data_IF_217532284089
#
_entry.id   IF_217532284089
#
_cell.length_a   1.000
_cell.length_b   1.000
_cell.length_c   1.000
_cell.angle_alpha   90.00
_cell.angle_beta   90.00
_cell.angle_gamma   90.00
#
_symmetry.space_group_name_H-M   'P 1'
#
loop_
_entity.id
_entity.type
_entity.pdbx_description
1 polymer ?
#
# COMPACT_ATOMS: atom_id res chain seq x y z
N UNK A 1 -29.37 -16.55 2.77
CA UNK A 1 -28.41 -15.13 4.12
C UNK A 1 -28.41 -14.47 3.18
N UNK A 2 -29.40 -13.04 3.92
CA UNK A 2 -29.60 -12.19 4.00
C UNK A 2 -28.49 -10.94 4.51
N UNK A 3 -27.23 -11.30 3.52
CA UNK A 3 -26.46 -10.53 3.98
C UNK A 3 -26.71 -9.15 3.55
N UNK A 4 -27.64 -8.44 4.40
CA UNK A 4 -27.38 -6.89 4.74
C UNK A 4 -26.22 -6.34 4.45
N UNK A 5 -24.74 -6.43 3.67
CA UNK A 5 -23.91 -6.15 3.93
C UNK A 5 -23.82 -4.13 3.50
N UNK A 6 -23.16 -4.53 5.04
CA UNK A 6 -23.53 -2.75 5.43
C UNK A 6 -22.61 -2.33 4.23
N UNK A 7 -23.49 -1.03 3.70
CA UNK A 7 -22.79 -0.95 2.91
C UNK A 7 -22.11 1.34 3.88
N UNK A 8 -20.39 0.62 3.71
CA UNK A 8 -19.33 1.20 4.82
C UNK A 8 -19.22 2.54 4.10
N UNK A 9 -19.71 3.57 4.29
CA UNK A 9 -19.63 5.14 4.10
C UNK A 9 -18.36 5.64 4.50
N UNK A 10 -17.14 6.00 4.40
CA UNK A 10 -15.87 6.11 4.26
C UNK A 10 -16.29 7.49 4.68
N UNK A 11 -17.00 8.10 4.16
CA UNK A 11 -16.73 9.65 4.59
C UNK A 11 -16.60 10.18 3.17
N UNK A 12 -16.08 12.02 3.31
CA UNK A 12 -16.30 12.42 1.78
C UNK A 12 -14.84 12.61 0.95
N UNK A 13 -15.05 12.13 -0.07
CA UNK A 13 -13.47 12.53 -0.86
C UNK A 13 -13.58 13.34 -2.39
N UNK A 14 -13.50 15.14 -1.60
CA UNK A 14 -14.20 16.38 -1.93
C UNK A 14 -12.72 17.22 -2.33
N UNK A 15 -11.40 16.33 -1.56
CA UNK A 15 -10.33 17.62 -1.84
C UNK A 15 -9.46 16.15 -2.29
N UNK A 16 -8.46 16.48 -2.83
CA UNK A 16 -7.40 15.78 -3.60
C UNK A 16 -6.40 14.94 -2.14
N UNK A 17 -6.84 13.97 -1.83
CA UNK A 17 -5.57 13.20 -0.80
C UNK A 17 -3.84 12.64 -1.85
N UNK A 18 -3.42 13.18 -0.69
CA UNK A 18 -1.84 12.38 -1.48
C UNK A 18 -1.57 11.37 -0.51
N UNK A 19 -1.55 10.27 -1.14
CA UNK A 19 -0.47 8.85 -0.32
C UNK A 19 0.64 9.26 0.04
N UNK A 20 1.35 8.77 1.42
CA UNK A 20 2.75 8.71 1.52
C UNK A 20 3.39 8.15 0.51
N UNK A 21 4.82 8.42 -0.03
CA UNK A 21 5.21 7.82 -0.85
C UNK A 21 5.72 5.59 -0.92
N UNK A 22 5.59 5.96 0.32
CA UNK A 22 5.53 4.68 1.39
C UNK A 22 4.47 3.40 0.26
N UNK A 23 3.01 4.35 0.10
CA UNK A 23 1.82 3.29 -0.34
C UNK A 23 1.82 3.04 -1.58
N UNK A 24 2.84 3.17 -2.45
CA UNK A 24 3.40 2.56 -3.44
C UNK A 24 4.46 1.79 -3.40
N UNK A 25 5.34 1.01 -2.28
CA UNK A 25 5.48 0.10 -1.95
C UNK A 25 5.27 -1.09 -2.10
N UNK A 26 5.57 -1.80 -3.34
CA UNK A 26 4.81 -3.62 -3.68
C UNK A 26 5.19 -4.63 -2.12
N UNK A 27 4.54 -4.36 -1.36
CA UNK A 27 4.57 -5.34 -0.05
C UNK A 27 4.23 -6.94 -0.61
N UNK A 28 5.66 -8.24 -0.85
CA UNK A 28 5.32 -9.11 -1.09
C UNK A 28 5.47 -10.42 0.18
N UNK A 29 5.07 -11.44 0.39
CA UNK A 29 4.54 -12.56 1.19
C UNK A 29 5.94 -12.93 0.58
N UNK A 30 6.27 -13.83 2.41
CA UNK A 30 7.49 -14.68 2.47
C UNK A 30 7.22 -15.64 1.57
N UNK A 31 8.02 -16.13 0.36
CA UNK A 31 7.87 -17.33 -0.64
C UNK A 31 7.13 -16.60 -2.14
N UNK A 32 6.25 -15.70 -1.88
CA UNK A 32 5.69 -15.48 -2.55
C UNK A 32 6.60 -14.64 -3.94
N UNK A 33 7.28 -14.91 -4.86
CA UNK A 33 7.61 -14.53 -6.09
C UNK A 33 7.33 -13.32 -7.06
N UNK A 34 6.27 -13.32 -7.49
CA UNK A 34 5.54 -13.26 -8.24
C UNK A 34 4.31 -12.22 -7.81
N UNK A 35 3.84 -12.20 -6.73
CA UNK A 35 2.38 -11.29 -6.56
C UNK A 35 2.77 -10.42 -5.35
N UNK A 36 3.02 -9.24 -5.61
CA UNK A 36 2.75 -8.07 -4.50
C UNK A 36 1.52 -7.34 -4.53
N UNK A 37 1.38 -6.49 -3.36
CA UNK A 37 0.34 -6.03 -2.40
C UNK A 37 0.95 -4.58 -2.00
N UNK A 38 0.23 -3.31 -2.71
CA UNK A 38 0.84 -2.02 -2.53
C UNK A 38 -0.67 -1.23 -1.74
N UNK A 39 -0.06 -0.92 -0.57
CA UNK A 39 -0.42 0.13 0.15
C UNK A 39 -0.56 -0.61 1.35
N UNK A 40 -0.02 -1.44 1.95
CA UNK A 40 -0.10 -2.58 3.00
C UNK A 40 1.10 -2.45 3.93
N UNK A 41 0.40 -2.55 5.28
CA UNK A 41 1.51 -2.36 6.38
C UNK A 41 1.78 -3.82 7.01
N UNK A 42 2.70 -3.87 8.21
CA UNK A 42 3.12 -5.34 8.56
C UNK A 42 2.32 -5.25 9.79
N UNK A 43 1.17 -6.21 10.14
CA UNK A 43 0.61 -6.71 11.17
C UNK A 43 1.53 -7.62 12.03
N UNK A 44 2.84 -7.32 13.13
CA UNK A 44 3.46 -7.93 13.69
C UNK A 44 2.11 -9.05 15.08
N UNK A 45 1.08 -8.49 15.06
CA UNK A 45 -0.26 -9.41 16.16
C UNK A 45 -0.85 -10.47 15.00
N UNK A 46 0.03 -10.88 13.79
CA UNK A 46 -0.36 -12.00 13.27
C UNK A 46 0.69 -12.64 13.45
N UNK A 47 0.53 -14.32 13.78
CA UNK A 47 1.42 -14.93 13.71
C UNK A 47 2.02 -15.53 12.29
N UNK A 48 1.09 -14.98 11.12
CA UNK A 48 1.34 -15.26 10.11
C UNK A 48 1.94 -14.32 8.85
N UNK A 49 2.33 -12.94 10.08
CA UNK A 49 2.91 -12.20 9.41
C UNK A 49 2.28 -11.36 8.13
N UNK A 50 1.30 -11.39 7.92
CA UNK A 50 0.67 -11.17 6.79
C UNK A 50 0.76 -9.82 6.53
N UNK A 51 0.58 -8.87 5.64
CA UNK A 51 0.44 -7.62 4.92
C UNK A 51 -1.06 -7.60 5.10
N UNK A 52 -1.20 -5.97 5.82
CA UNK A 52 -2.75 -5.88 5.76
C UNK A 52 -2.48 -4.33 5.42
N UNK A 53 -3.93 -4.21 5.39
CA UNK A 53 -4.19 -2.76 4.49
C UNK A 53 -3.16 -1.51 5.31
N UNK A 54 -2.60 -0.41 4.74
CA UNK A 54 -2.30 0.21 5.60
C UNK A 54 -2.90 1.60 5.92
N UNK A 55 -3.74 1.77 6.58
CA UNK A 55 -4.98 2.85 7.02
C UNK A 55 -4.60 4.05 6.66
N UNK A 56 -3.15 4.43 6.86
CA UNK A 56 -2.46 6.17 6.48
C UNK A 56 -2.89 6.18 5.25
N UNK A 57 -2.42 4.79 4.25
CA UNK A 57 -2.36 5.09 2.69
C UNK A 57 -3.88 4.79 1.96
N UNK A 58 -4.95 5.40 2.84
CA UNK A 58 -5.99 5.49 2.55
C UNK A 58 -6.64 6.90 2.71
N UNK A 59 -7.39 7.66 1.88
CA UNK A 59 -8.14 8.92 2.39
C UNK A 59 -9.08 8.63 3.76
N UNK A 60 -8.97 10.10 3.90
CA UNK A 60 -9.43 10.12 4.94
C UNK A 60 -11.00 9.50 5.78
N UNK A 61 -10.91 8.40 6.39
CA UNK A 61 -12.00 7.35 7.33
C UNK A 61 -12.47 8.12 8.37
N UNK A 62 -14.38 7.89 8.50
CA UNK A 62 -14.99 8.56 9.09
C UNK A 62 -14.30 7.59 10.65
N UNK A 63 -14.70 7.74 11.39
CA UNK A 63 -14.05 7.84 12.89
C UNK A 63 -14.79 5.99 13.12
N UNK A 64 -16.04 6.06 12.91
CA UNK A 64 -16.97 5.17 12.85
C UNK A 64 -17.09 4.04 12.37
N UNK A 65 -16.08 3.50 11.17
CA UNK A 65 -15.69 2.58 10.40
C UNK A 65 -14.56 2.18 10.66
N UNK A 66 -14.96 0.41 11.14
CA UNK A 66 -13.50 0.10 11.74
C UNK A 66 -12.72 -0.23 10.13
N UNK A 67 -11.40 -0.47 10.49
CA UNK A 67 -10.35 -0.75 9.93
C UNK A 67 -10.64 -2.63 9.59
N UNK A 68 -10.75 -2.57 7.79
CA UNK A 68 -10.95 -4.66 7.88
C UNK A 68 -9.92 -4.72 8.29
N UNK A 69 -9.55 -6.03 8.23
CA UNK A 69 -8.95 -6.99 9.48
C UNK A 69 -7.71 -7.90 8.51
N UNK A 70 -8.51 -8.21 6.92
CA UNK A 70 -7.61 -8.50 5.98
C UNK A 70 -7.31 -7.88 5.08
N UNK A 71 -6.51 -7.49 4.15
CA UNK A 71 -6.51 -7.10 3.21
C UNK A 71 -7.05 -7.03 1.81
N UNK A 72 -7.50 -5.83 1.13
CA UNK A 72 -8.40 -5.73 -0.01
C UNK A 72 -9.79 -6.64 0.14
N UNK A 73 -10.10 -6.63 1.20
CA UNK A 73 -11.51 -6.87 1.49
C UNK A 73 -13.24 -6.39 1.10
N UNK A 74 -12.57 -4.89 1.02
CA UNK A 74 -13.32 -3.96 0.92
C UNK A 74 -13.51 -3.37 1.90
N UNK A 75 -13.41 -1.98 1.94
CA UNK A 75 -13.24 -1.09 3.50
C UNK A 75 -14.41 -0.57 3.67
N UNK A 76 -15.01 0.27 1.94
CA UNK A 76 -16.13 0.89 2.09
C UNK A 76 -16.46 1.62 0.66
N UNK A 77 -16.80 2.68 0.14
CA UNK A 77 -17.33 3.40 -0.46
C UNK A 77 -16.80 5.14 -0.15
N UNK A 78 -16.43 6.06 -0.94
CA UNK A 78 -15.79 7.29 -0.45
C UNK A 78 -17.56 8.09 -1.03
N UNK A 79 -18.32 9.16 -0.10
CA UNK A 79 -19.34 9.76 -0.43
C UNK A 79 -19.41 10.71 -0.07
N UNK A 80 -20.12 12.18 -0.14
CA UNK A 80 -20.06 12.37 -1.59
C UNK A 80 -18.42 12.48 -2.29
N UNK A 81 -18.45 11.86 -3.57
CA UNK A 81 -16.36 12.01 -4.08
C UNK A 81 -16.43 12.37 -5.28
N UNK A 82 -15.55 13.49 -5.57
CA UNK A 82 -15.22 14.24 -6.75
C UNK A 82 -14.12 14.14 -7.27
N UNK A 83 -13.30 13.63 -6.50
CA UNK A 83 -11.67 13.58 -7.20
C UNK A 83 -10.73 12.10 -6.70
N UNK A 84 -10.31 11.53 -7.67
CA UNK A 84 -9.55 10.36 -7.41
C UNK A 84 -8.52 10.88 -6.31
N UNK A 85 -7.79 10.33 -5.61
CA UNK A 85 -6.33 10.47 -5.21
C UNK A 85 -5.29 10.64 -6.24
N UNK A 86 -4.59 11.77 -5.30
CA UNK A 86 -3.39 12.02 -6.44
C UNK A 86 -2.23 10.53 -6.78
N UNK A 87 -1.89 10.61 -8.11
CA UNK A 87 -1.53 9.05 -8.72
C UNK A 87 -2.78 8.38 -9.65
N UNK A 88 -3.64 8.86 -8.85
CA UNK A 88 -4.83 7.85 -9.36
C UNK A 88 -5.38 8.43 -10.25
N UNK A 89 -6.06 7.75 -11.11
CA UNK A 89 -7.02 8.22 -12.52
C UNK A 89 -8.60 7.35 -12.09
N UNK A 90 -9.59 7.74 -12.70
CA UNK A 90 -10.98 7.23 -12.70
C UNK A 90 -10.54 5.78 -13.80
N UNK A 91 -10.59 4.71 -13.84
CA UNK A 91 -10.43 3.75 -13.99
C UNK A 91 -11.28 3.47 -15.10
N UNK A 92 -13.01 3.08 -14.16
CA UNK A 92 -14.06 2.92 -14.69
C UNK A 92 -14.88 3.53 -13.99
N UNK A 93 -16.52 3.79 -14.48
CA UNK A 93 -17.61 3.70 -14.04
C UNK A 93 -18.48 3.22 -14.60
N UNK A 94 -19.30 3.01 -13.15
CA UNK A 94 -20.63 2.21 -13.24
C UNK A 94 -22.01 3.15 -12.88
N UNK A 95 -23.11 3.17 -13.50
CA UNK A 95 -24.47 4.04 -12.92
C UNK A 95 -25.21 2.42 -12.73
N UNK A 96 -25.95 2.38 -11.54
CA UNK A 96 -27.02 2.10 -10.55
C UNK A 96 -27.76 1.09 -11.66
N UNK A 97 -27.73 0.22 -11.68
CA UNK A 97 -28.48 -0.80 -12.84
C UNK A 97 -27.84 -0.92 -14.19
N UNK A 98 -26.40 -0.62 -14.16
CA UNK A 98 -25.29 -1.17 -15.26
C UNK A 98 -24.79 -2.25 -14.89
N UNK A 99 -23.90 -2.92 -15.81
CA UNK A 99 -23.13 -4.41 -15.12
C UNK A 99 -21.65 -3.49 -16.42
N UNK A 100 -20.47 -3.50 -15.09
CA UNK A 100 -19.48 -3.32 -15.99
C UNK A 100 -18.53 -4.63 -16.70
N UNK A 101 -17.95 -4.66 -17.63
CA UNK A 101 -17.54 -5.99 -18.13
C UNK A 101 -16.37 -5.99 -16.87
N UNK A 102 -15.22 -5.02 -16.30
CA UNK A 102 -14.10 -5.24 -15.57
C UNK A 102 -14.28 -5.42 -14.15
N UNK A 103 -15.30 -4.10 -13.51
CA UNK A 103 -15.29 -4.06 -12.26
C UNK A 103 -17.00 -4.33 -11.87
N UNK A 104 -17.32 -4.97 -10.60
CA UNK A 104 -18.61 -5.01 -9.98
C UNK A 104 -18.41 -4.11 -9.33
N UNK A 105 -18.66 -3.06 -8.40
CA UNK A 105 -18.77 -2.42 -7.27
C UNK A 105 -19.42 -3.38 -5.93
N UNK A 106 -17.88 -3.40 -5.50
CA UNK A 106 -18.27 -4.31 -3.95
C UNK A 106 -19.71 -4.21 -3.13
N UNK A 107 -19.83 -2.85 -3.31
CA UNK A 107 -21.46 -2.15 -2.71
C UNK A 107 -22.17 -1.93 -3.53
N UNK A 108 -23.05 -2.71 -3.74
CA UNK A 108 -24.12 -2.34 -4.81
C UNK A 108 -24.68 -0.80 -4.71
N UNK A 109 -24.71 -0.36 -6.08
CA UNK A 109 -25.22 0.99 -6.27
C UNK A 109 -27.22 1.29 -6.18
N UNK A 110 -27.51 2.06 -5.30
CA UNK A 110 -28.71 2.62 -5.14
C UNK A 110 -29.11 3.10 -6.18
N UNK A 111 -30.31 3.66 -6.52
CA UNK A 111 -30.90 4.03 -8.02
C UNK A 111 -30.52 5.33 -7.85
N UNK A 112 -29.77 5.81 -9.10
CA UNK A 112 -29.08 7.70 -9.11
C UNK A 112 -27.90 7.65 -8.78
N UNK A 113 -27.50 6.39 -7.71
CA UNK A 113 -25.96 6.76 -8.33
C UNK A 113 -25.06 6.15 -9.28
N UNK A 114 -23.88 7.15 -9.03
CA UNK A 114 -22.79 6.14 -10.03
C UNK A 114 -21.43 6.13 -9.54
N UNK A 115 -20.85 5.44 -9.52
CA UNK A 115 -19.53 4.84 -8.84
C UNK A 115 -18.31 4.76 -9.90
N UNK A 116 -17.31 5.20 -8.98
CA UNK A 116 -16.13 5.60 -10.05
C UNK A 116 -15.06 4.38 -9.26
N UNK A 117 -14.51 3.76 -10.46
CA UNK A 117 -13.04 3.06 -9.86
C UNK A 117 -11.88 4.13 -9.85
N UNK A 118 -11.58 4.56 -8.98
CA UNK A 118 -9.81 4.98 -9.03
C UNK A 118 -9.12 4.33 -8.52
N UNK A 119 -8.42 3.70 -9.90
CA UNK A 119 -6.61 3.05 -9.59
C UNK A 119 -5.77 4.09 -9.61
N UNK A 120 -4.60 3.37 -9.28
CA UNK A 120 -3.26 3.92 -9.53
C UNK A 120 -2.88 3.81 -11.12
N UNK A 121 -2.48 5.11 -11.53
CA UNK A 121 -1.83 5.56 -13.04
C UNK A 121 -1.36 3.89 -13.52
N UNK A 122 -1.47 3.37 -14.54
CA UNK A 122 -1.35 1.80 -15.50
C UNK A 122 -2.02 1.08 -14.55
N UNK A 123 -3.18 0.88 -13.67
CA UNK A 123 -3.60 -0.23 -13.01
C UNK A 123 -4.83 0.00 -13.60
N UNK A 124 -5.53 -1.19 -13.86
CA UNK A 124 -6.68 -1.63 -14.32
C UNK A 124 -7.98 -2.12 -13.13
N UNK A 125 -9.09 -1.86 -12.97
CA UNK A 125 -9.66 -2.32 -12.18
C UNK A 125 -9.93 -3.79 -12.16
N UNK A 126 -9.96 -5.07 -11.42
CA UNK A 126 -9.71 -6.23 -11.28
C UNK A 126 -10.73 -7.01 -10.33
N UNK A 127 -11.76 -7.01 -11.36
CA UNK A 127 -13.00 -8.20 -10.61
C UNK A 127 -11.77 -9.35 -10.75
N UNK A 128 -11.10 -9.98 -9.57
CA UNK A 128 -10.50 -11.45 -9.63
C UNK A 128 -11.68 -11.95 -9.22
N UNK A 129 -12.31 -13.11 -9.93
CA UNK A 129 -13.33 -14.06 -10.10
C UNK A 129 -12.83 -15.03 -8.41
N UNK A 130 -13.94 -15.47 -7.45
CA UNK A 130 -13.45 -16.11 -6.68
C UNK A 130 -12.24 -17.02 -6.96
N UNK A 131 -10.50 -17.48 -6.82
CA UNK A 131 -9.92 -17.77 -7.49
C UNK A 131 -10.10 -19.40 -6.34
N UNK A 132 -10.49 -20.26 -7.54
CA UNK A 132 -11.21 -21.70 -6.44
C UNK A 132 -9.99 -22.34 -6.26
N UNK A 133 -8.92 -22.01 -6.39
CA UNK A 133 -7.70 -23.18 -6.62
C UNK A 133 -6.52 -22.88 -4.88
N UNK A 134 -7.43 -21.86 -4.19
CA UNK A 134 -6.70 -22.29 -2.93
C UNK A 134 -7.54 -22.30 -1.60
N UNK A 135 -8.22 -21.35 -1.80
CA UNK A 135 -9.56 -20.79 -0.54
C UNK A 135 -9.11 -20.78 0.15
N UNK A 136 -7.91 -19.75 0.35
CA UNK A 136 -7.25 -19.35 1.50
C UNK A 136 -6.42 -17.46 1.23
N UNK A 137 -7.09 -16.84 -0.24
CA UNK A 137 -7.05 -15.80 -0.56
C UNK A 137 -7.89 -15.33 -1.77
N UNK A 138 -9.24 -14.79 -1.33
CA UNK A 138 -10.29 -13.67 -1.89
C UNK A 138 -9.31 -12.62 -1.76
N UNK A 139 -8.71 -12.72 -3.34
CA UNK A 139 -8.20 -10.93 -3.60
C UNK A 139 -9.66 -10.20 -3.94
N UNK A 140 -10.04 -9.28 -2.53
CA UNK A 140 -11.31 -9.22 -2.72
C UNK A 140 -11.53 -7.86 -3.67
N UNK A 141 -12.92 -7.76 -3.56
CA UNK A 141 -13.62 -6.40 -4.52
C UNK A 141 -13.03 -5.42 -4.00
N UNK A 142 -12.97 -4.12 -5.15
CA UNK A 142 -12.33 -3.23 -4.67
C UNK A 142 -10.31 -3.03 -4.98
N UNK A 143 -9.81 -3.89 -6.07
CA UNK A 143 -8.51 -4.40 -6.56
C UNK A 143 -8.41 -3.95 -7.61
N UNK A 144 -7.40 -3.17 -7.61
CA UNK A 144 -6.94 -2.64 -9.19
C UNK A 144 -5.51 -3.28 -9.27
N UNK A 145 -5.29 -4.01 -10.88
CA UNK A 145 -3.92 -4.92 -11.00
C UNK A 145 -3.28 -4.29 -12.16
N UNK A 146 -1.75 -4.48 -11.89
CA UNK A 146 -1.49 -4.03 -12.92
C UNK A 146 0.20 -5.34 -13.17
N UNK A 147 0.17 -6.19 -14.53
CA UNK A 147 0.95 -7.38 -14.87
C UNK A 147 2.15 -6.75 -15.21
N UNK A 148 3.28 -6.80 -15.08
CA UNK A 148 4.93 -6.81 -15.41
C UNK A 148 5.29 -7.65 -16.04
N UNK A 149 6.13 -7.92 -16.61
CA UNK A 149 7.39 -8.85 -16.93
C UNK A 149 8.47 -8.10 -16.87
N UNK A 150 9.28 -8.63 -15.53
CA UNK A 150 10.79 -8.07 -15.64
C UNK A 150 11.59 -9.16 -14.97
N UNK A 151 13.17 -8.96 -14.82
CA UNK A 151 13.99 -10.16 -14.09
C UNK A 151 14.32 -9.48 -13.20
N UNK A 152 13.27 -8.74 -12.24
CA UNK A 152 13.24 -7.98 -11.04
C UNK A 152 12.35 -7.07 -10.65
N UNK A 153 11.84 -7.07 -8.99
CA UNK A 153 11.03 -5.46 -9.17
C UNK A 153 11.57 -5.01 -7.63
N UNK A 154 11.17 -3.59 -6.92
CA UNK A 154 11.58 -3.88 -5.91
C UNK A 154 10.33 -4.13 -5.19
N UNK A 155 10.17 -4.78 -4.13
CA UNK A 155 10.00 -5.14 -2.88
C UNK A 155 10.04 -4.86 -2.20
N UNK A 156 8.83 -4.65 -0.66
CA UNK A 156 9.30 -4.65 0.97
C UNK A 156 8.81 -6.32 1.71
N UNK A 157 9.23 -6.85 2.72
CA UNK A 157 8.79 -8.04 3.15
C UNK A 157 8.80 -7.58 4.47
N UNK A 158 7.57 -7.65 5.60
CA UNK A 158 7.90 -7.89 6.57
C UNK A 158 8.98 -8.58 7.71
N UNK A 159 9.53 -8.15 8.41
CA UNK A 159 10.59 -8.36 9.31
C UNK A 159 9.65 -8.79 10.45
N UNK A 160 10.42 -9.86 11.14
CA UNK A 160 10.37 -10.18 12.31
C UNK A 160 9.88 -9.79 13.18
N UNK A 161 10.55 -8.26 13.36
CA UNK A 161 10.39 -7.23 14.40
C UNK A 161 9.20 -6.26 14.25
N UNK A 162 8.49 -6.28 12.75
CA UNK A 162 7.44 -5.56 12.45
C UNK A 162 8.02 -4.34 11.71
N UNK A 163 9.14 -4.20 11.10
CA UNK A 163 9.73 -3.50 10.31
C UNK A 163 9.46 -3.94 8.99
N UNK A 164 9.39 -2.57 7.82
CA UNK A 164 9.44 -2.78 6.55
C UNK A 164 10.84 -3.47 6.38
N UNK A 165 11.34 -4.57 5.65
CA UNK A 165 12.65 -4.60 4.69
C UNK A 165 12.10 -4.35 3.79
N UNK A 166 13.15 -3.53 2.67
CA UNK A 166 13.13 -3.17 1.62
C UNK A 166 13.99 -3.88 0.76
N UNK A 167 14.34 -4.54 -0.73
CA UNK A 167 15.01 -4.95 -1.75
C UNK A 167 14.50 -5.36 -2.97
N UNK A 168 15.16 -6.05 -3.16
CA UNK A 168 15.09 -6.22 -4.97
C UNK A 168 14.34 -7.97 -5.25
N UNK A 169 13.24 -8.06 -5.14
CA UNK A 169 13.29 -9.63 -6.01
C UNK A 169 13.15 -9.65 -7.01
N UNK A 170 14.54 -10.57 -7.46
CA UNK A 170 15.51 -10.81 -8.82
C UNK A 170 15.27 -12.66 -9.08
N UNK A 171 14.76 -12.47 -10.47
CA UNK A 171 15.15 -13.79 -11.51
C UNK A 171 16.22 -13.55 -12.28
N UNK A 172 16.94 -14.81 -12.78
CA UNK A 172 17.84 -14.93 -13.66
C UNK A 172 17.12 -15.14 -14.96
N UNK A 173 15.89 -15.14 -14.66
CA UNK A 173 15.00 -15.03 -16.03
C UNK A 173 13.84 -14.21 -16.19
N UNK A 174 13.57 -13.38 -17.50
CA UNK A 174 12.41 -12.83 -17.36
C UNK A 174 11.02 -13.17 -16.59
N UNK A 175 10.13 -12.72 -15.78
CA UNK A 175 9.28 -13.46 -14.67
C UNK A 175 7.91 -12.48 -14.92
N UNK A 176 6.41 -13.23 -15.38
CA UNK A 176 5.25 -12.42 -15.03
C UNK A 176 5.30 -11.92 -13.66
N UNK A 177 4.85 -10.68 -13.34
CA UNK A 177 4.51 -10.73 -11.78
C UNK A 177 3.14 -9.45 -12.11
N UNK A 178 2.50 -10.10 -10.91
CA UNK A 178 1.15 -9.43 -10.87
C UNK A 178 1.40 -8.47 -9.48
N UNK A 179 1.12 -7.34 -9.42
CA UNK A 179 1.13 -6.34 -8.63
C UNK A 179 -0.54 -5.82 -8.24
N UNK A 180 -0.76 -5.68 -6.95
CA UNK A 180 -2.00 -5.52 -6.42
C UNK A 180 -2.41 -4.00 -6.17
N UNK A 181 -3.16 -3.32 -5.80
CA UNK A 181 -3.15 -2.10 -5.03
C UNK A 181 -4.56 -1.54 -5.00
N UNK A 182 -5.13 -0.74 -3.69
CA UNK A 182 -6.06 -0.65 -3.73
C UNK A 182 -7.10 0.44 -4.81
N UNK A 183 -8.21 -0.32 -4.96
CA UNK A 183 -9.27 0.56 -5.88
C UNK A 183 -10.06 1.48 -5.11
N UNK A 184 -10.07 2.72 -5.02
CA UNK A 184 -10.70 3.45 -4.57
C UNK A 184 -11.90 3.49 -4.47
N UNK A 185 -13.13 3.04 -4.11
CA UNK A 185 -14.69 3.25 -5.02
C UNK A 185 -14.87 4.81 -4.63
N UNK A 186 -15.83 5.74 -5.59
CA UNK A 186 -16.23 6.97 -5.05
C UNK A 186 -17.54 6.71 -5.57
N UNK A 187 -18.51 7.57 -4.91
CA UNK A 187 -20.09 7.41 -5.27
C UNK A 187 -20.75 8.77 -5.40
N UNK A 188 -21.26 9.11 -6.53
CA UNK A 188 -21.90 10.25 -6.21
C UNK A 188 -23.54 9.98 -6.71
N UNK A 189 -24.56 10.80 -5.97
CA UNK A 189 -25.80 10.43 -6.87
C UNK A 189 -26.96 9.66 -5.49
N UNK A 190 -26.36 9.33 -4.97
CA UNK A 190 -27.47 8.68 -3.85
C UNK A 190 -28.02 9.58 -3.35
N UNK A 191 -29.30 9.76 -3.02
CA UNK A 191 -30.19 10.75 -2.09
C UNK A 191 -29.35 10.67 -0.99
N UNK A 192 -29.16 11.73 -0.31
CA UNK A 192 -27.84 12.56 0.27
C UNK A 192 -29.05 11.79 1.87
N UNK A 193 -27.91 10.70 2.18
CA UNK A 193 -28.47 9.93 3.69
C UNK A 193 -28.01 11.28 4.40
N UNK A 194 -29.03 12.37 5.14
CA UNK A 194 -28.71 13.17 5.47
C UNK A 194 -27.53 13.31 6.26
N UNK A 195 -26.70 14.48 5.95
CA UNK A 195 -25.76 14.31 6.74
C UNK A 195 -26.17 15.35 7.71
N UNK A 196 -25.75 14.52 9.09
CA UNK A 196 -26.01 15.07 10.29
C UNK A 196 -26.21 16.84 10.10
N UNK A 197 -27.37 17.56 9.89
CA UNK A 197 -27.29 18.64 9.96
C UNK A 197 -26.65 19.27 11.13
N UNK A 198 -25.27 19.91 10.45
CA UNK A 198 -24.26 20.65 11.43
C UNK A 198 -25.14 21.65 11.70
N UNK A 199 -26.28 21.31 13.61
CA UNK A 199 -26.94 22.49 14.01
C UNK A 199 -25.47 23.72 13.87
N UNK A 200 -26.19 24.39 13.28
CA UNK A 200 -25.52 25.82 12.83
C UNK A 200 -24.57 26.16 14.15
N UNK A 201 -23.41 26.14 14.42
CA UNK A 201 -22.62 27.07 15.93
C UNK A 201 -22.75 27.94 15.75
N UNK A 202 -23.43 28.50 16.56
CA UNK A 202 -23.94 30.18 17.02
C UNK A 202 -22.55 31.00 16.65
N UNK A 203 -22.05 31.63 15.93
CA UNK A 203 -21.62 32.65 15.04
C UNK A 203 -20.30 32.81 16.79
N UNK A 204 -19.54 32.84 16.96
CA UNK A 204 -18.90 32.98 18.43
C UNK A 204 -18.51 34.78 18.49
N UNK A 205 -19.24 35.58 19.38
CA UNK A 205 -18.47 36.94 19.65
C UNK A 205 -17.47 36.66 19.56
N UNK A 206 -17.12 37.94 18.81
CA UNK A 206 -15.28 38.03 18.50
C UNK A 206 -14.33 38.41 20.07
N UNK A 207 -13.89 37.11 19.88
CA UNK A 207 -13.06 36.98 21.32
C UNK A 207 -11.77 38.00 21.19
N UNK A 208 -12.01 39.04 22.07
CA UNK A 208 -10.21 39.80 22.10
C UNK A 208 -9.80 38.66 22.90
N UNK A 209 -8.10 38.45 22.13
CA UNK A 209 -7.34 37.72 23.01
C UNK A 209 -6.93 38.10 24.43
N UNK A 210 -7.83 36.94 25.12
CA UNK A 210 -6.72 36.24 26.33
C UNK A 210 -5.94 36.16 26.83
N UNK A 211 -5.45 37.13 27.84
CA UNK A 211 -3.91 37.19 27.90
C UNK A 211 -3.04 35.85 28.54
N UNK A 212 -4.00 34.79 28.69
CA UNK A 212 -3.60 33.81 29.16
C UNK A 212 -2.42 32.90 27.44
N UNK A 213 -2.87 33.23 26.59
CA UNK A 213 -2.34 32.41 25.29
C UNK A 213 -0.83 32.89 24.88
N UNK A 214 -0.99 34.10 25.39
CA UNK A 214 0.59 34.88 24.89
C UNK A 214 1.46 34.51 26.19
N UNK A 215 1.46 34.41 27.62
CA UNK A 215 2.10 34.13 28.59
C UNK A 215 2.49 32.50 28.32
N UNK A 216 1.80 31.32 27.26
CA UNK A 216 2.16 30.24 26.86
C UNK A 216 3.45 30.09 26.14
N UNK A 217 3.38 30.92 24.97
CA UNK A 217 4.36 30.81 24.34
C UNK A 217 5.30 30.99 24.54
N UNK A 218 5.87 32.52 25.48
CA UNK A 218 7.29 32.94 26.34
C UNK A 218 7.59 31.70 27.21
N UNK A 219 7.12 31.40 27.76
CA UNK A 219 7.70 30.04 28.82
C UNK A 219 8.16 28.50 27.91
N UNK A 220 6.94 28.51 26.81
CA UNK A 220 7.87 27.16 25.90
C UNK A 220 9.11 28.16 25.32
N UNK A 221 9.28 29.12 25.02
CA UNK A 221 10.42 29.61 23.85
C UNK A 221 12.08 29.43 25.62
N UNK A 222 11.15 29.69 26.75
CA UNK A 222 12.39 29.77 27.40
C UNK A 222 13.65 28.01 27.51
N UNK A 223 12.37 27.49 28.31
CA UNK A 223 12.64 25.59 28.29
C UNK A 223 13.11 25.34 27.23
N UNK A 224 12.30 25.43 25.69
CA UNK A 224 13.64 24.83 24.74
C UNK A 224 14.55 25.34 24.72
N UNK A 225 15.19 26.57 24.79
CA UNK A 225 15.96 27.50 24.42
C UNK A 225 17.35 26.75 25.64
N UNK A 226 17.00 26.63 26.87
CA UNK A 226 17.73 26.14 27.75
C UNK A 226 18.17 24.40 27.39
N UNK A 227 17.06 23.47 27.05
CA UNK A 227 17.16 22.13 26.57
C UNK A 227 18.36 22.25 25.36
N UNK A 228 18.20 22.95 24.01
CA UNK A 228 18.77 23.07 23.33
C UNK A 228 20.04 23.51 23.52
N UNK A 229 20.73 24.64 24.45
CA UNK A 229 21.74 24.80 24.76
C UNK A 229 22.71 23.79 25.74
N UNK A 230 21.60 22.65 26.53
CA UNK A 230 22.48 21.54 26.96
C UNK A 230 22.74 20.71 25.80
N UNK A 231 21.89 20.47 25.21
CA UNK A 231 22.04 19.36 24.37
C UNK A 231 23.62 19.79 23.62
N UNK A 232 23.81 21.01 22.78
CA UNK A 232 25.11 21.37 22.49
C UNK A 232 26.02 21.16 23.18
N UNK A 233 25.97 21.74 24.61
CA UNK A 233 27.10 21.87 25.50
C UNK A 233 27.79 20.29 25.35
N UNK A 234 26.36 18.90 25.66
CA UNK A 234 26.56 17.66 26.00
C UNK A 234 27.46 17.15 24.59
N UNK A 235 27.10 17.52 23.41
CA UNK A 235 27.54 16.75 22.27
C UNK A 235 29.27 17.47 22.09
N UNK A 236 29.40 18.87 22.38
CA UNK A 236 31.10 19.49 22.51
C UNK A 236 31.73 18.74 23.34
N UNK A 237 31.33 18.57 24.69
CA UNK A 237 32.16 17.25 25.73
C UNK A 237 32.51 16.45 24.99
N UNK A 238 31.10 15.53 23.92
CA UNK A 238 31.40 14.31 23.67
C UNK A 238 32.27 14.08 22.68
N UNK A 239 32.96 15.29 21.65
CA UNK A 239 33.79 15.07 20.80
C UNK A 239 35.14 15.73 21.16
N UNK A 240 35.27 16.21 22.59
CA UNK A 240 36.33 16.40 23.13
C UNK A 240 37.22 15.46 23.30
N UNK A 241 36.20 14.33 24.01
CA UNK A 241 36.74 13.07 24.38
C UNK A 241 37.34 12.23 23.09
N UNK A 242 36.74 11.98 21.81
CA UNK A 242 36.81 11.34 21.07
C UNK A 242 38.35 11.62 20.31
N UNK A 243 38.34 13.19 20.19
CA UNK A 243 39.78 13.59 19.78
C UNK A 243 41.33 13.01 20.68
N UNK A 244 41.14 12.99 21.27
CA UNK A 244 42.50 12.66 22.26
C UNK A 244 42.48 10.84 21.96
N UNK A 245 42.39 10.03 21.08
CA UNK A 245 42.42 8.77 21.00
C UNK A 245 42.61 8.46 19.27
N UNK A 246 43.55 9.41 18.72
CA UNK A 246 43.63 9.51 17.03
C UNK A 246 44.86 9.22 16.87
N UNK A 247 45.36 9.46 18.07
CA UNK A 247 46.90 9.51 17.93
C UNK A 247 47.98 8.61 18.08
N UNK A 248 47.24 6.83 17.85
CA UNK A 248 48.68 5.77 17.88
C UNK A 248 47.49 4.73 17.22
N UNK A 249 47.78 4.69 16.14
CA UNK A 249 47.45 3.37 15.37
C UNK A 249 48.08 3.36 14.41
N UNK A 250 49.50 3.12 14.18
CA UNK A 250 50.47 3.31 12.87
C UNK A 250 51.24 2.09 13.65
N UNK A 251 51.17 0.40 13.45
CA UNK A 251 52.12 -0.54 13.06
C UNK A 251 50.90 -1.67 12.60
N UNK A 252 52.05 -2.97 11.91
CA UNK A 252 51.58 -4.16 11.71
C UNK A 252 50.44 -4.41 10.62
N UNK A 253 50.38 -4.04 9.53
CA UNK A 253 51.44 -4.88 8.32
C UNK A 253 51.22 -6.53 9.20
N UNK A 254 51.25 -7.95 8.14
CA UNK A 254 51.89 -9.03 7.85
C UNK A 254 50.48 -9.97 8.41
N UNK A 255 50.55 -10.70 6.90
CA UNK A 255 49.89 -12.50 6.45
C UNK A 255 48.52 -12.80 6.85
N UNK A 256 47.72 -13.05 5.62
CA UNK A 256 46.82 -14.19 5.44
C UNK A 256 47.63 -14.51 3.92
N UNK A 257 48.06 -15.21 3.66
CA UNK A 257 48.39 -15.94 1.97
C UNK A 257 47.44 -17.34 2.30
N UNK A 258 47.03 -18.11 1.40
CA UNK A 258 46.78 -19.02 1.15
C UNK A 258 45.71 -19.99 1.92
N UNK A 259 44.63 -20.16 1.41
CA UNK A 259 44.36 -21.39 0.93
C UNK A 259 43.06 -21.44 0.06
N UNK A 260 42.87 -23.21 -0.67
CA UNK A 260 41.63 -23.86 -1.41
C UNK A 260 40.73 -23.13 -2.18
N UNK A 261 41.50 -23.50 -3.71
CA UNK A 261 41.18 -23.65 -4.98
C UNK A 261 40.01 -25.06 -4.37
N UNK A 262 38.93 -24.73 -4.19
CA UNK A 262 37.37 -25.88 -5.02
C UNK A 262 36.97 -25.64 -6.33
N UNK A 263 37.90 -27.04 -7.12
CA UNK A 263 37.33 -26.65 -8.12
C UNK A 263 35.37 -27.14 -8.38
N UNK A 264 35.18 -25.72 -9.31
CA UNK A 264 33.53 -25.79 -9.28
C UNK A 264 33.76 -26.52 -10.84
N UNK A 265 32.76 -27.76 -10.70
CA UNK A 265 32.73 -28.39 -12.08
C UNK A 265 31.92 -27.77 -13.08
N UNK A 266 31.62 -27.36 -14.35
CA UNK A 266 31.11 -27.09 -15.36
C UNK A 266 29.90 -27.59 -15.41
N UNK A 267 28.81 -26.73 -15.48
CA UNK A 267 27.52 -27.09 -15.90
C UNK A 267 27.42 -27.59 -17.11
N UNK A 268 26.48 -29.05 -16.53
CA UNK A 268 25.87 -30.05 -17.75
C UNK A 268 25.25 -29.39 -18.39
N UNK A 269 24.81 -29.53 -20.27
CA UNK A 269 24.47 -28.76 -21.15
C UNK A 269 23.26 -29.80 -21.04
N UNK A 270 22.21 -29.73 -20.36
CA UNK A 270 20.44 -30.10 -20.40
C UNK A 270 20.25 -29.97 -21.91
N UNK A 271 19.99 -31.11 -22.83
CA UNK A 271 19.75 -31.44 -23.72
C UNK A 271 17.86 -31.26 -23.76
N UNK A 272 17.29 -30.23 -24.16
CA UNK A 272 16.02 -29.80 -24.06
C UNK A 272 15.19 -30.90 -25.47
N UNK A 273 14.43 -31.96 -24.63
CA UNK A 273 13.54 -32.46 -25.43
C UNK A 273 13.11 -31.77 -26.73
N UNK A 274 13.46 -32.15 -27.97
CA UNK A 274 12.47 -31.81 -29.00
C UNK A 274 11.20 -32.25 -29.05
N UNK A 275 10.38 -31.21 -28.89
CA UNK A 275 8.46 -31.77 -28.94
C UNK A 275 8.68 -31.78 -30.24
N UNK A 276 7.70 -32.42 -30.83
CA UNK A 276 7.23 -32.51 -31.88
C UNK A 276 5.86 -31.56 -32.23
N UNK A 277 5.32 -30.99 -33.38
CA UNK A 277 4.45 -30.03 -33.42
C UNK A 277 3.64 -31.54 -33.62
N UNK A 278 2.14 -30.89 -32.84
CA UNK A 278 0.93 -32.15 -33.02
C UNK A 278 0.60 -31.59 -34.94
N UNK A 279 0.05 -33.33 -35.09
CA UNK A 279 -0.20 -32.50 -36.45
C UNK A 279 -1.78 -31.72 -36.62
N UNK A 280 -1.86 -31.12 -37.53
CA UNK A 280 -3.28 -30.41 -38.01
C UNK A 280 -4.40 -31.42 -37.66
N UNK A 281 -5.74 -31.54 -37.04
CA UNK A 281 -6.60 -31.77 -37.16
C UNK A 281 -7.30 -30.62 -38.44
N UNK A 282 -8.02 -31.43 -39.44
CA UNK A 282 -8.62 -30.68 -40.20
C UNK A 282 -10.28 -31.00 -39.70
N UNK A 283 -10.77 -29.94 -39.56
CA UNK A 283 -12.71 -30.52 -39.48
C UNK A 283 -13.04 -30.22 -40.77
N UNK A 284 -13.72 -31.68 -40.87
CA UNK A 284 -15.11 -31.60 -42.04
C UNK A 284 -16.28 -30.50 -41.98
N UNK A 285 -16.45 -30.17 -42.70
CA UNK A 285 -17.57 -29.10 -42.59
C UNK A 285 -19.04 -30.19 -43.12
N UNK A 286 -20.17 -29.74 -42.29
CA UNK A 286 -21.11 -30.41 -42.45
C UNK A 286 -21.66 -29.79 -43.98
N UNK A 287 -22.34 -30.58 -44.40
CA UNK A 287 -23.71 -30.48 -45.40
C UNK A 287 -24.80 -30.15 -45.20
#
# INVERSE_FOLDING_TARGET
MDDTTTRPNLGPLTTLFTPSPTCSLVMVRSGATNVGWMAQSCDIRSSSMMPVDATSCWPTIAPDVPSPKDPFRGWGFYSPATVCPYGYSTAEIVTSGDVSPNWTPQFTLVAGETAFACCPSSFTPAFDPPRTWDNTFLIGAQTCTSIGVASGFAAAICGTDGRLSTGMVSSNLPMTYTEYAPLIQMNIGGISQSSPTTTATPTPPASSPTGGAIAGAVVGAIVGLVVIAAAVLFLRRYRKRHNKSAGEATMSSHNHEEISKGLVEPPQTFELPTRHPPEHYLAEAPA
#
